data_IF_605257462511
#
_entry.id   IF_605257462511
#
_cell.length_a   1.000
_cell.length_b   1.000
_cell.length_c   1.000
_cell.angle_alpha   90.00
_cell.angle_beta   90.00
_cell.angle_gamma   90.00
#
_symmetry.space_group_name_H-M   'P 1'
#
loop_
_entity.id
_entity.type
_entity.pdbx_description
1 polymer ?
#
# COMPACT_ATOMS: atom_id res chain seq x y z
N UNK A 1 -5.10 11.90 46.39
CA UNK A 1 -6.09 11.36 44.88
C UNK A 1 -6.10 12.57 44.21
N UNK A 2 -5.83 12.50 42.55
CA UNK A 2 -5.69 13.29 41.93
C UNK A 2 -7.10 13.12 40.51
N UNK A 3 -7.89 14.20 40.72
CA UNK A 3 -8.92 14.02 40.51
C UNK A 3 -8.54 13.16 38.58
N UNK A 4 -9.01 12.23 38.04
CA UNK A 4 -9.18 11.99 36.55
C UNK A 4 -10.20 12.61 35.88
N UNK A 5 -9.96 13.22 34.80
CA UNK A 5 -10.56 14.32 34.28
C UNK A 5 -11.59 13.50 32.98
N UNK A 6 -12.71 12.84 33.57
CA UNK A 6 -13.40 12.28 32.39
C UNK A 6 -13.80 12.95 31.00
N UNK A 7 -12.81 12.82 30.12
CA UNK A 7 -13.41 12.75 28.90
C UNK A 7 -14.51 12.42 28.50
N UNK A 8 -15.68 12.60 29.02
CA UNK A 8 -16.85 12.64 28.85
C UNK A 8 -17.08 12.82 27.03
N UNK A 9 -16.84 11.86 26.08
CA UNK A 9 -16.78 11.61 24.83
C UNK A 9 -19.02 11.88 24.13
N UNK A 10 -19.34 12.68 23.90
CA UNK A 10 -20.53 12.74 24.01
C UNK A 10 -21.05 11.29 22.95
N UNK A 11 -21.65 10.63 22.99
CA UNK A 11 -21.77 9.72 22.24
C UNK A 11 -22.64 10.19 20.61
N UNK A 12 -22.76 10.35 19.74
CA UNK A 12 -23.17 11.47 19.02
C UNK A 12 -23.61 9.59 18.45
N UNK A 13 -25.30 9.39 18.13
CA UNK A 13 -25.62 8.30 16.90
C UNK A 13 -24.64 8.76 16.06
N UNK A 14 -24.16 7.64 15.37
CA UNK A 14 -23.86 7.87 13.87
C UNK A 14 -24.64 8.00 12.92
N UNK A 15 -24.98 9.01 13.33
CA UNK A 15 -26.06 9.26 11.30
C UNK A 15 -25.13 9.22 10.25
N UNK A 16 -25.58 8.81 9.08
CA UNK A 16 -24.91 9.58 7.55
C UNK A 16 -24.90 10.80 7.57
N UNK A 17 -23.54 11.70 7.61
CA UNK A 17 -23.02 12.84 7.06
C UNK A 17 -22.94 12.84 5.45
N UNK A 18 -23.56 14.18 5.25
CA UNK A 18 -23.47 13.72 3.56
C UNK A 18 -21.76 14.54 3.68
N UNK A 19 -21.08 14.08 2.75
CA UNK A 19 -19.22 14.37 2.19
C UNK A 19 -19.30 15.31 2.56
N UNK A 20 -20.00 16.40 1.59
CA UNK A 20 -19.95 17.69 1.26
C UNK A 20 -20.33 18.65 2.41
N UNK A 21 -20.64 18.00 4.11
CA UNK A 21 -21.15 18.30 4.88
C UNK A 21 -19.44 17.99 5.93
N UNK A 22 -18.50 17.76 5.65
CA UNK A 22 -17.55 17.61 6.41
C UNK A 22 -16.53 18.63 6.17
N UNK A 23 -15.45 19.13 6.95
CA UNK A 23 -14.84 20.22 7.27
C UNK A 23 -13.44 19.99 6.31
N UNK A 24 -13.16 20.88 5.28
CA UNK A 24 -11.76 20.22 4.54
C UNK A 24 -10.49 20.09 5.77
N UNK A 25 -10.22 19.08 5.56
CA UNK A 25 -8.86 18.39 6.58
C UNK A 25 -7.76 19.17 6.41
N UNK A 26 -7.50 19.49 7.82
CA UNK A 26 -6.46 20.44 8.08
C UNK A 26 -5.19 20.09 7.37
N UNK A 27 -4.23 20.77 7.13
CA UNK A 27 -3.04 21.26 6.36
C UNK A 27 -2.02 19.95 6.71
N UNK A 28 -1.82 19.20 7.72
CA UNK A 28 -0.97 18.32 8.42
C UNK A 28 -1.68 17.16 7.47
N UNK A 29 -2.89 17.08 8.11
CA UNK A 29 -3.65 15.43 7.85
C UNK A 29 -3.60 15.63 6.07
N UNK A 30 -3.71 16.96 5.19
CA UNK A 30 -4.13 16.62 3.87
C UNK A 30 -2.19 15.87 2.93
N UNK A 31 -1.52 16.85 3.80
CA UNK A 31 -0.22 16.09 3.38
C UNK A 31 0.17 14.98 3.68
N UNK A 32 -0.31 14.26 4.66
CA UNK A 32 -0.33 12.76 5.36
C UNK A 32 -0.81 12.49 4.09
N UNK A 33 -2.12 12.52 4.24
CA UNK A 33 -2.95 11.32 2.99
C UNK A 33 -2.29 11.55 1.38
N UNK A 34 -1.71 12.98 1.40
CA UNK A 34 -1.17 13.25 -0.43
C UNK A 34 0.05 12.20 -0.16
N UNK A 35 0.79 12.36 0.54
CA UNK A 35 2.09 11.26 0.31
C UNK A 35 2.01 9.82 0.76
N UNK A 36 0.72 9.60 1.38
CA UNK A 36 0.42 8.11 1.56
C UNK A 36 -0.07 7.59 0.07
N UNK A 37 -0.97 8.53 -1.05
CA UNK A 37 -1.49 8.24 -1.98
C UNK A 37 -0.73 8.48 -3.59
N UNK A 38 0.77 9.27 -2.30
CA UNK A 38 1.68 8.99 -3.85
C UNK A 38 2.70 7.63 -4.01
N UNK A 39 2.67 7.55 -2.43
CA UNK A 39 3.80 6.18 -2.42
C UNK A 39 2.66 5.14 -2.95
N UNK A 40 1.49 4.95 -1.88
CA UNK A 40 0.07 3.86 -2.34
C UNK A 40 0.11 3.75 -4.56
N UNK A 41 0.47 4.77 -5.03
CA UNK A 41 0.25 4.83 -6.18
C UNK A 41 1.50 4.57 -7.16
N UNK A 42 2.47 4.87 -6.77
CA UNK A 42 3.98 4.21 -7.30
C UNK A 42 4.38 2.71 -6.96
N UNK A 43 3.80 2.41 -6.04
CA UNK A 43 4.02 0.60 -5.97
C UNK A 43 2.70 0.05 -6.28
N UNK A 44 1.77 0.83 -6.63
CA UNK A 44 0.40 -0.33 -7.65
C UNK A 44 1.13 0.16 -9.28
N UNK A 45 1.71 1.28 -9.62
CA UNK A 45 2.16 1.38 -10.52
C UNK A 45 3.26 0.45 -11.04
N UNK A 46 4.53 0.52 -10.15
CA UNK A 46 5.32 -0.81 -10.52
C UNK A 46 4.70 -2.08 -10.21
N UNK A 47 3.79 -2.82 -9.55
CA UNK A 47 3.21 -3.36 -9.45
C UNK A 47 2.55 -3.95 -11.02
N UNK A 48 1.73 -3.24 -11.72
CA UNK A 48 1.24 -3.58 -13.02
C UNK A 48 1.99 -3.64 -14.02
N UNK A 49 3.51 -2.54 -13.77
CA UNK A 49 4.39 -2.99 -14.73
C UNK A 49 4.86 -4.93 -14.75
N UNK A 50 4.96 -4.90 -13.53
CA UNK A 50 5.70 -6.75 -12.64
C UNK A 50 4.55 -7.26 -13.70
N UNK A 51 3.09 -7.26 -13.52
CA UNK A 51 2.11 -8.19 -13.71
C UNK A 51 2.21 -8.18 -15.39
N UNK A 52 2.17 -7.08 -16.22
CA UNK A 52 2.24 -6.89 -17.68
C UNK A 52 3.64 -7.57 -18.22
N UNK A 53 4.91 -7.35 -16.97
CA UNK A 53 6.25 -8.16 -17.64
C UNK A 53 5.72 -9.75 -18.40
N UNK A 54 4.81 -9.97 -17.21
CA UNK A 54 4.42 -11.46 -17.65
C UNK A 54 3.52 -12.05 -19.15
N UNK A 55 2.53 -11.34 -19.62
CA UNK A 55 1.98 -11.75 -21.39
C UNK A 55 3.20 -10.91 -21.99
N UNK A 56 3.84 -10.05 -21.65
CA UNK A 56 4.89 -9.78 -22.36
C UNK A 56 5.95 -10.48 -22.62
N UNK A 57 6.95 -10.98 -21.95
CA UNK A 57 7.37 -12.47 -21.97
C UNK A 57 6.88 -13.64 -22.38
N UNK A 58 5.64 -13.58 -22.36
CA UNK A 58 4.93 -14.78 -23.17
C UNK A 58 4.81 -15.11 -24.91
N UNK A 59 4.84 -13.39 -24.56
CA UNK A 59 4.76 -12.93 -25.90
C UNK A 59 6.05 -12.93 -27.13
N UNK A 60 6.86 -12.22 -26.37
CA UNK A 60 8.42 -12.15 -26.99
C UNK A 60 9.43 -13.05 -26.71
N UNK A 61 8.86 -14.21 -25.80
CA UNK A 61 10.24 -15.58 -25.60
C UNK A 61 9.24 -16.29 -25.04
N UNK A 62 8.05 -17.01 -25.62
CA UNK A 62 7.43 -18.23 -25.67
C UNK A 62 8.22 -19.37 -25.17
N UNK A 63 9.17 -20.21 -25.63
CA UNK A 63 9.88 -20.51 -25.99
C UNK A 63 10.41 -21.01 -24.04
N UNK A 64 11.17 -20.08 -23.75
CA UNK A 64 11.42 -19.61 -22.36
C UNK A 64 10.35 -19.38 -21.62
N UNK A 65 9.38 -18.91 -21.91
CA UNK A 65 8.58 -18.67 -20.82
C UNK A 65 7.61 -20.08 -20.38
N UNK A 66 7.64 -20.95 -21.40
CA UNK A 66 6.96 -22.28 -21.54
C UNK A 66 7.54 -23.28 -21.23
N UNK A 67 9.16 -22.66 -20.75
CA UNK A 67 9.88 -24.06 -20.37
C UNK A 67 9.83 -24.94 -19.46
N UNK A 68 9.54 -26.00 -19.54
CA UNK A 68 9.60 -26.59 -18.33
C UNK A 68 10.60 -26.72 -17.51
N UNK A 69 10.71 -26.54 -16.26
CA UNK A 69 11.81 -26.67 -15.38
C UNK A 69 11.85 -27.54 -13.82
N UNK A 70 10.84 -27.46 -12.98
CA UNK A 70 10.59 -28.42 -11.92
C UNK A 70 9.43 -28.57 -11.79
N UNK A 71 9.30 -30.13 -11.72
CA UNK A 71 7.97 -30.52 -10.78
C UNK A 71 6.88 -30.44 -12.22
N UNK A 72 6.99 -30.12 -13.92
CA UNK A 72 5.91 -29.61 -14.74
C UNK A 72 6.10 -28.27 -14.59
N UNK A 73 6.34 -27.18 -13.76
CA UNK A 73 6.30 -26.00 -14.05
C UNK A 73 6.94 -25.23 -14.94
N UNK A 74 6.13 -24.38 -15.73
CA UNK A 74 6.64 -23.80 -16.36
C UNK A 74 7.71 -22.45 -15.49
N UNK A 75 8.45 -21.68 -16.84
CA UNK A 75 9.21 -20.22 -15.65
C UNK A 75 8.11 -19.27 -15.95
N UNK A 76 7.18 -19.10 -16.57
CA UNK A 76 6.16 -18.18 -16.08
C UNK A 76 5.22 -18.59 -15.25
N UNK A 77 4.80 -19.33 -14.68
CA UNK A 77 4.06 -20.21 -13.36
C UNK A 77 5.24 -20.35 -12.83
N UNK A 78 6.62 -20.60 -12.93
CA UNK A 78 7.60 -19.72 -11.22
C UNK A 78 7.86 -18.82 -11.22
N UNK A 79 7.60 -17.72 -11.99
CA UNK A 79 7.52 -16.38 -11.51
C UNK A 79 6.61 -15.83 -11.20
N UNK A 80 5.27 -16.02 -11.81
CA UNK A 80 3.98 -15.31 -11.41
C UNK A 80 3.64 -16.16 -9.62
N UNK A 81 4.51 -17.16 -9.31
CA UNK A 81 3.85 -17.67 -7.96
C UNK A 81 5.16 -17.65 -6.82
N UNK A 82 6.65 -17.75 -7.21
CA UNK A 82 7.51 -17.23 -6.59
C UNK A 82 7.88 -16.04 -6.54
N UNK A 83 8.44 -15.84 -7.64
CA UNK A 83 8.97 -14.03 -7.66
C UNK A 83 7.74 -13.27 -7.43
N UNK A 84 6.51 -13.01 -7.81
CA UNK A 84 5.72 -12.26 -7.86
C UNK A 84 5.55 -12.08 -6.15
N UNK A 85 5.21 -13.18 -5.55
CA UNK A 85 4.59 -13.65 -4.19
C UNK A 85 5.90 -13.04 -2.87
N UNK A 86 7.46 -13.07 -3.45
CA UNK A 86 8.47 -12.15 -2.53
C UNK A 86 8.78 -10.75 -2.89
N UNK A 87 8.16 -10.29 -4.06
CA UNK A 87 8.11 -9.06 -4.60
C UNK A 87 6.87 -8.34 -3.69
N UNK A 88 5.58 -9.36 -3.02
CA UNK A 88 4.37 -8.80 -2.38
C UNK A 88 4.86 -8.48 -1.31
N UNK A 89 5.96 -9.64 -0.49
CA UNK A 89 6.37 -8.90 1.06
C UNK A 89 7.28 -7.92 0.91
N UNK A 90 8.00 -7.24 0.07
CA UNK A 90 8.65 -6.37 -0.37
C UNK A 90 8.24 -5.32 -0.46
N UNK A 91 7.32 -5.22 -1.38
CA UNK A 91 5.79 -4.05 -1.85
C UNK A 91 5.69 -3.45 -0.42
N UNK A 92 5.43 -5.00 0.75
CA UNK A 92 4.32 -4.36 1.70
C UNK A 92 5.32 -3.72 2.59
N UNK A 93 6.57 -4.42 3.08
CA UNK A 93 7.90 -3.89 3.95
C UNK A 93 7.79 -2.83 3.53
N UNK A 94 8.32 -1.77 2.02
CA UNK A 94 9.05 -1.20 1.49
C UNK A 94 7.53 0.19 2.19
N UNK A 95 6.25 -0.41 1.97
CA UNK A 95 5.11 0.50 2.12
C UNK A 95 5.21 0.94 3.77
N UNK A 96 5.01 -0.01 4.69
CA UNK A 96 4.82 -0.28 6.08
C UNK A 96 6.11 0.45 6.76
N UNK A 97 7.23 0.49 6.16
CA UNK A 97 8.64 1.26 6.45
C UNK A 97 8.27 2.86 6.42
N UNK A 98 7.95 2.83 5.07
CA UNK A 98 7.84 4.26 4.55
C UNK A 98 6.97 5.20 5.23
N UNK A 99 5.52 4.40 5.90
CA UNK A 99 4.72 4.77 6.38
C UNK A 99 5.15 5.03 7.82
N UNK A 100 5.96 4.14 8.74
CA UNK A 100 6.23 4.63 10.05
C UNK A 100 7.32 5.65 10.09
N UNK A 101 8.11 5.95 8.88
CA UNK A 101 9.27 7.28 8.97
C UNK A 101 8.23 8.66 8.96
N UNK A 102 7.59 8.70 8.11
CA UNK A 102 6.57 9.36 8.02
C UNK A 102 5.95 9.78 9.25
N UNK A 103 5.14 8.92 9.78
CA UNK A 103 4.12 9.08 11.05
C UNK A 103 5.49 9.75 11.80
N UNK A 104 6.28 9.05 12.48
CA UNK A 104 7.76 9.54 13.42
C UNK A 104 8.16 10.68 12.93
N UNK A 105 8.28 11.42 12.06
CA UNK A 105 8.58 12.73 11.09
C UNK A 105 7.40 13.68 11.99
N UNK A 106 6.01 13.61 11.53
CA UNK A 106 5.16 13.96 12.09
C UNK A 106 4.33 13.94 13.40
N UNK A 107 4.62 13.04 14.34
CA UNK A 107 4.85 13.03 15.51
C UNK A 107 6.06 14.39 16.18
N UNK A 108 7.21 13.82 15.87
CA UNK A 108 8.10 15.09 15.89
C UNK A 108 8.20 16.89 15.58
N UNK A 109 7.30 16.70 14.45
CA UNK A 109 6.74 18.06 14.04
C UNK A 109 5.95 18.35 14.96
N UNK A 110 4.77 17.78 14.95
CA UNK A 110 3.51 18.50 16.13
C UNK A 110 3.89 18.82 17.98
N UNK A 111 5.49 18.28 18.38
CA UNK A 111 5.57 18.62 19.40
C UNK A 111 6.33 19.55 19.58
#
# INVERSE_FOLDING_TARGET
MAEVGSHDYEYVEAGTIDVKDLPPLDAATNKIMKDEFTTGLGLSVFYFILIFSIPVMNWFAPEFAFKKMWGGMTVTWFVTTVVMMAMAFIIAYVHTSMYEKRLKKYDLANK
#
